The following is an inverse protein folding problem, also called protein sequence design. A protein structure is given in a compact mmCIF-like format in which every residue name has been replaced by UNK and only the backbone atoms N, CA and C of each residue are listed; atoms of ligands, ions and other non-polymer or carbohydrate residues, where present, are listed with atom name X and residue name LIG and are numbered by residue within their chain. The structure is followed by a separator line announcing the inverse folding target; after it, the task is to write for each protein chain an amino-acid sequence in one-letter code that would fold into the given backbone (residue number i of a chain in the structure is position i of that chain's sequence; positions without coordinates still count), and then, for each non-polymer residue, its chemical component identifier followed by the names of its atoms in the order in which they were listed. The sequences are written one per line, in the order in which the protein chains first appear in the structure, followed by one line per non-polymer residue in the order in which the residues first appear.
data_IF_681314635623
#
_entry.id   IF_681314635623
#
_cell.length_a   1.000
_cell.length_b   1.000
_cell.length_c   1.000
_cell.angle_alpha   90.00
_cell.angle_beta   90.00
_cell.angle_gamma   90.00
#
_symmetry.space_group_name_H-M   'P 1'
#
loop_
_entity.id
_entity.type
_entity.pdbx_description
1 polymer ?
#
# COMPACT_ATOMS: atom_id res chain seq x y z
N UNK A 1 5.01 1.72 -39.72
CA UNK A 1 5.61 1.08 -38.97
C UNK A 1 5.69 2.15 -37.74
N UNK A 2 6.09 4.08 -37.57
CA UNK A 2 6.10 4.44 -36.59
C UNK A 2 4.83 5.13 -35.84
N UNK A 3 3.85 4.70 -36.25
CA UNK A 3 2.73 4.78 -35.49
C UNK A 3 2.19 4.09 -34.80
N UNK A 4 2.58 2.86 -34.79
CA UNK A 4 2.30 1.79 -34.38
C UNK A 4 3.14 1.53 -32.33
N UNK A 5 4.64 1.67 -32.97
CA UNK A 5 5.61 1.98 -32.00
C UNK A 5 5.21 3.38 -30.89
N UNK A 6 4.64 4.26 -31.45
CA UNK A 6 4.04 5.40 -30.29
C UNK A 6 3.07 4.93 -29.56
N UNK A 7 2.18 4.15 -29.99
CA UNK A 7 1.10 3.52 -29.67
C UNK A 7 1.07 2.58 -28.54
N UNK A 8 2.50 1.91 -29.12
CA UNK A 8 2.22 0.43 -27.70
C UNK A 8 3.33 1.13 -26.82
N UNK A 9 4.78 2.57 -27.36
CA UNK A 9 5.09 3.37 -25.53
C UNK A 9 4.23 4.33 -24.97
N UNK A 10 2.86 4.41 -25.73
CA UNK A 10 1.77 5.43 -24.63
C UNK A 10 0.59 4.35 -24.34
N UNK A 11 0.85 3.04 -24.72
CA UNK A 11 0.32 1.97 -24.10
C UNK A 11 0.64 1.51 -22.79
N UNK A 12 2.19 1.26 -22.86
CA UNK A 12 2.88 0.66 -21.65
C UNK A 12 2.43 2.13 -20.61
N UNK A 13 3.23 3.22 -21.09
CA UNK A 13 3.32 4.61 -20.01
C UNK A 13 1.90 4.91 -19.00
N UNK A 14 0.37 4.72 -20.26
CA UNK A 14 -0.30 4.40 -18.90
C UNK A 14 -0.96 3.29 -17.84
N UNK A 15 -0.27 2.10 -18.69
CA UNK A 15 -0.32 0.78 -17.54
C UNK A 15 1.30 0.87 -15.90
N UNK A 16 1.60 1.85 -16.67
CA UNK A 16 2.69 1.52 -15.51
C UNK A 16 1.92 2.59 -14.51
N UNK A 17 0.81 3.91 -14.90
CA UNK A 17 0.51 4.57 -13.81
C UNK A 17 -0.82 3.91 -12.91
N UNK A 18 -1.36 2.62 -13.41
CA UNK A 18 -2.57 1.66 -12.71
C UNK A 18 -1.85 0.81 -11.75
N UNK A 19 -0.47 1.24 -11.95
CA UNK A 19 -0.25 -0.64 -10.55
C UNK A 19 0.19 0.21 -9.70
N UNK A 20 -0.33 1.67 -8.74
CA UNK A 20 -0.45 1.97 -7.79
C UNK A 20 -1.41 1.80 -6.73
N UNK A 21 -2.02 0.73 -6.14
CA UNK A 21 -3.07 0.95 -5.18
C UNK A 21 -2.29 1.75 -4.18
N UNK A 22 -2.54 2.76 -4.29
CA UNK A 22 -2.31 3.73 -3.26
C UNK A 22 -3.37 4.11 -2.16
N UNK A 23 -3.21 3.58 -1.05
CA UNK A 23 -4.24 3.91 -0.16
C UNK A 23 -4.36 5.40 0.11
N UNK A 24 -5.61 6.08 0.11
CA UNK A 24 -5.41 7.46 -0.08
C UNK A 24 -6.06 7.74 1.66
N UNK A 25 -6.34 9.09 1.88
CA UNK A 25 -6.44 9.32 3.13
C UNK A 25 -8.01 9.24 3.17
N UNK A 26 -8.73 8.00 4.08
CA UNK A 26 -9.77 8.07 4.23
C UNK A 26 -10.15 6.44 3.50
N UNK A 27 -9.38 6.03 3.15
CA UNK A 27 -9.66 4.65 2.38
C UNK A 27 -10.02 4.05 3.79
N UNK A 28 -10.69 2.74 3.57
CA UNK A 28 -10.70 1.28 4.49
C UNK A 28 -9.11 0.75 4.07
N UNK A 29 -8.04 0.61 4.78
CA UNK A 29 -7.33 -0.18 4.94
C UNK A 29 -8.06 -1.93 4.92
N UNK A 30 -7.10 -2.73 4.60
CA UNK A 30 -6.56 -4.37 5.09
C UNK A 30 -6.09 -4.36 6.57
N UNK A 31 -6.77 -5.49 7.10
CA UNK A 31 -6.47 -5.68 8.09
C UNK A 31 -4.72 -5.85 8.80
N UNK A 32 -4.12 -5.47 8.96
CA UNK A 32 -2.82 -6.12 8.92
C UNK A 32 -2.47 -6.47 10.36
N UNK A 33 -1.88 -8.00 10.55
CA UNK A 33 -1.44 -8.23 11.79
C UNK A 33 -0.32 -8.74 12.31
N UNK A 34 0.67 -8.30 13.39
CA UNK A 34 1.34 -8.35 13.36
C UNK A 34 1.62 -8.90 15.09
N UNK A 35 3.09 -9.70 15.46
CA UNK A 35 3.34 -10.27 16.54
C UNK A 35 4.48 -9.33 17.31
N UNK A 36 4.37 -8.43 18.08
CA UNK A 36 5.44 -7.59 18.92
C UNK A 36 6.57 -8.06 19.54
N UNK A 37 7.46 -7.20 20.69
CA UNK A 37 8.55 -8.07 20.67
C UNK A 37 8.87 -8.74 22.30
N UNK A 38 7.30 -8.61 22.57
CA UNK A 38 6.43 -9.66 23.92
C UNK A 38 6.39 -10.57 23.03
N UNK A 39 6.06 -10.67 22.32
CA UNK A 39 5.34 -12.05 21.74
C UNK A 39 3.40 -12.10 22.15
N UNK A 40 3.02 -10.71 21.69
CA UNK A 40 1.88 -10.29 21.89
C UNK A 40 1.52 -10.27 20.46
N UNK A 41 0.25 -10.45 20.03
CA UNK A 41 -0.69 -10.71 18.63
C UNK A 41 -0.84 -9.04 19.12
N UNK A 42 -1.40 -8.43 17.71
CA UNK A 42 -1.88 -7.07 17.49
C UNK A 42 -2.36 -7.41 15.96
N UNK A 43 -3.38 -6.50 15.73
CA UNK A 43 -3.88 -6.04 14.44
C UNK A 43 -4.67 -4.86 14.63
N UNK A 44 -4.49 -4.35 13.35
CA UNK A 44 -4.72 -3.00 13.13
C UNK A 44 -6.52 -2.43 13.43
N UNK A 45 -7.62 -3.16 13.49
CA UNK A 45 -8.78 -3.37 13.56
C UNK A 45 -8.77 -3.29 15.42
N UNK A 46 -8.59 -3.97 15.82
CA UNK A 46 -8.25 -4.22 17.40
C UNK A 46 -7.90 -3.30 17.72
N UNK A 47 -6.75 -1.96 17.88
CA UNK A 47 -5.53 -1.27 17.94
C UNK A 47 -6.77 0.03 17.58
N UNK A 48 -7.25 0.12 16.30
CA UNK A 48 -8.03 1.73 15.93
C UNK A 48 -9.81 1.50 17.00
N UNK A 49 -10.31 0.35 17.04
CA UNK A 49 -11.03 0.28 17.66
C UNK A 49 -10.85 0.57 19.22
N UNK A 50 -9.42 0.66 19.73
CA UNK A 50 -9.67 1.28 21.03
C UNK A 50 -8.80 2.70 20.94
N UNK A 51 -8.91 2.94 19.82
CA UNK A 51 -8.88 4.50 19.74
C UNK A 51 -7.38 5.06 19.67
N UNK A 52 -6.73 3.90 19.31
CA UNK A 52 -5.40 3.75 19.51
C UNK A 52 -4.96 4.33 18.04
N UNK A 53 -3.70 5.32 17.37
CA UNK A 53 -3.52 5.79 16.34
C UNK A 53 -2.15 4.65 15.78
N UNK A 54 -2.43 4.53 14.10
CA UNK A 54 -0.87 3.31 14.09
C UNK A 54 -0.25 3.69 13.38
N UNK A 55 0.68 3.80 12.93
CA UNK A 55 1.37 4.40 11.73
C UNK A 55 2.49 3.69 11.41
N UNK A 56 2.32 3.36 10.44
CA UNK A 56 3.33 2.08 9.29
C UNK A 56 4.48 3.02 8.62
N UNK A 57 5.37 2.41 9.12
CA UNK A 57 6.35 3.12 8.71
C UNK A 57 7.37 1.06 7.65
N UNK A 58 7.10 1.45 6.05
CA UNK A 58 7.83 0.90 5.21
C UNK A 58 9.22 1.24 4.74
N UNK A 59 10.28 0.38 4.87
CA UNK A 59 11.95 1.30 4.66
C UNK A 59 12.49 0.70 5.49
N UNK A 60 13.08 -0.46 5.98
CA UNK A 60 13.94 -0.78 6.63
C UNK A 60 15.76 -0.22 6.31
N UNK A 61 16.22 0.42 7.24
CA UNK A 61 17.99 0.64 7.35
C UNK A 61 18.66 0.32 6.19
N UNK A 62 19.36 0.97 5.46
CA UNK A 62 20.37 0.74 5.22
C UNK A 62 21.54 0.23 5.84
#
# INVERSE_FOLDING_TARGET
MKKLRIFLVLMLLLASVSLFSIYNVGDIVDNYSWTDNTGEDHDIYELTAQGVAVVLFWGGYS
#
